data_IF_953554921943
#
_entry.id   IF_953554921943
#
_cell.length_a   1.000
_cell.length_b   1.000
_cell.length_c   1.000
_cell.angle_alpha   90.00
_cell.angle_beta   90.00
_cell.angle_gamma   90.00
#
_symmetry.space_group_name_H-M   'P 1'
#
loop_
_entity.id
_entity.type
_entity.pdbx_description
1 polymer ?
#
# COMPACT_ATOMS: atom_id res chain seq x y z
N UNK A 1 -1.93 -3.73 11.68
CA UNK A 1 -1.93 -5.41 11.55
C UNK A 1 -1.94 -5.56 13.20
N UNK A 2 -3.67 -6.22 12.72
CA UNK A 2 -3.75 -7.31 13.77
C UNK A 2 -2.43 -7.91 14.47
N UNK A 3 -2.86 -8.27 15.72
CA UNK A 3 -1.50 -9.03 16.58
C UNK A 3 -1.41 -10.30 15.79
N UNK A 4 -2.05 -11.02 15.62
CA UNK A 4 -2.34 -12.21 14.87
C UNK A 4 -1.32 -11.88 13.57
N UNK A 5 -1.72 -10.98 12.66
CA UNK A 5 -0.48 -11.18 11.18
C UNK A 5 0.27 -10.50 11.94
N UNK A 6 0.68 -9.94 12.64
CA UNK A 6 2.23 -9.42 13.34
C UNK A 6 3.04 -10.52 13.81
N UNK A 7 2.73 -11.89 14.41
CA UNK A 7 2.47 -13.29 14.77
C UNK A 7 3.39 -13.73 13.81
N UNK A 8 2.66 -14.19 12.66
CA UNK A 8 2.43 -14.86 11.45
C UNK A 8 3.97 -14.38 10.84
N UNK A 9 4.04 -12.91 10.49
CA UNK A 9 4.72 -12.46 9.81
C UNK A 9 6.29 -12.50 10.08
N UNK A 10 6.09 -12.16 11.92
CA UNK A 10 7.63 -12.65 12.45
C UNK A 10 8.14 -13.89 12.18
N UNK A 11 7.18 -14.94 12.48
CA UNK A 11 7.06 -16.29 12.06
C UNK A 11 8.01 -16.51 11.00
N UNK A 12 7.46 -16.27 10.21
CA UNK A 12 7.74 -16.53 8.99
C UNK A 12 9.01 -15.94 8.09
N UNK A 13 9.52 -14.07 8.78
CA UNK A 13 10.85 -13.86 8.50
C UNK A 13 11.68 -14.46 9.41
N UNK A 14 11.50 -14.92 10.41
CA UNK A 14 12.30 -15.78 11.19
C UNK A 14 13.07 -16.98 10.16
N UNK A 15 11.73 -17.68 9.58
CA UNK A 15 12.02 -19.20 9.01
C UNK A 15 12.97 -19.16 8.12
N UNK A 16 13.08 -17.72 7.56
CA UNK A 16 13.92 -17.88 6.01
C UNK A 16 15.03 -16.90 6.49
N UNK A 17 15.09 -16.79 7.85
CA UNK A 17 16.42 -15.76 8.25
C UNK A 17 16.50 -14.42 7.54
N UNK A 18 15.46 -13.85 7.51
CA UNK A 18 14.95 -12.65 7.37
C UNK A 18 14.80 -11.48 8.36
N UNK A 19 14.98 -10.25 8.31
CA UNK A 19 15.16 -8.95 9.44
C UNK A 19 14.27 -7.83 8.64
N UNK A 20 13.22 -7.18 9.32
CA UNK A 20 12.29 -6.00 8.73
C UNK A 20 13.06 -4.86 9.37
N UNK A 21 13.40 -4.25 8.73
CA UNK A 21 13.88 -2.76 9.67
C UNK A 21 12.88 -1.56 8.70
N UNK A 22 12.20 -1.22 9.53
CA UNK A 22 10.62 -0.27 9.80
C UNK A 22 11.72 1.14 9.34
N UNK A 23 11.17 2.06 8.20
CA UNK A 23 11.47 3.46 8.08
C UNK A 23 10.27 4.54 8.16
N UNK A 24 9.13 3.84 8.01
CA UNK A 24 8.33 4.49 8.82
C UNK A 24 6.83 4.03 8.95
N UNK A 25 5.87 4.54 10.08
CA UNK A 25 4.21 4.09 9.85
C UNK A 25 3.50 5.55 8.93
N UNK A 26 2.69 5.32 8.21
CA UNK A 26 1.67 5.59 7.53
C UNK A 26 0.24 5.45 8.22
N UNK A 27 -0.45 6.19 8.12
CA UNK A 27 -2.10 5.94 8.34
C UNK A 27 -2.37 5.61 6.96
N UNK A 28 -3.50 4.80 6.60
CA UNK A 28 -4.23 4.24 5.61
C UNK A 28 -5.06 5.30 4.94
N UNK A 29 -4.84 5.77 3.65
CA UNK A 29 -5.30 6.65 2.85
C UNK A 29 -6.00 5.86 1.38
N UNK A 30 -6.80 6.78 0.95
CA UNK A 30 -7.95 5.82 -0.44
C UNK A 30 -7.07 6.99 -1.83
N UNK A 31 -6.00 6.49 -2.46
CA UNK A 31 -6.66 6.75 -3.89
C UNK A 31 -7.39 6.64 -4.57
N UNK A 32 -7.67 8.19 -5.21
CA UNK A 32 -9.03 8.35 -6.00
C UNK A 32 -8.85 9.55 -7.05
N UNK A 33 -9.44 9.58 -8.32
CA UNK A 33 -9.43 10.25 -9.05
C UNK A 33 -10.15 11.85 -8.66
N UNK A 34 -9.56 12.42 -8.66
CA UNK A 34 -10.11 14.17 -8.59
C UNK A 34 -11.18 14.36 -8.83
N UNK A 35 -11.94 13.94 -9.73
CA UNK A 35 -13.14 13.57 -9.77
C UNK A 35 -14.15 12.71 -9.45
N UNK A 36 -13.36 11.47 -8.25
CA UNK A 36 -14.49 10.80 -8.43
C UNK A 36 -15.76 11.18 -7.08
N UNK A 37 -17.05 11.14 -6.91
CA UNK A 37 -17.92 11.37 -5.77
C UNK A 37 -17.49 11.72 -4.87
N UNK A 38 -16.12 11.09 -4.12
CA UNK A 38 -15.86 10.83 -2.63
C UNK A 38 -14.62 12.27 -2.74
N UNK A 39 -14.52 12.54 -3.86
CA UNK A 39 -12.93 13.66 -3.85
C UNK A 39 -13.22 14.93 -3.05
N UNK A 40 -14.52 15.17 -2.60
CA UNK A 40 -14.41 16.52 -1.69
C UNK A 40 -14.64 15.95 -0.07
N UNK A 41 -14.67 14.89 0.09
CA UNK A 41 -14.64 14.31 1.80
C UNK A 41 -13.33 14.78 2.17
N UNK A 42 -13.04 15.16 3.40
CA UNK A 42 -11.92 15.08 4.35
C UNK A 42 -11.31 13.86 5.27
N UNK A 43 -12.21 12.83 5.12
CA UNK A 43 -12.08 11.52 5.69
C UNK A 43 -13.11 10.65 4.63
N UNK A 44 -12.82 9.20 4.45
CA UNK A 44 -13.81 8.47 4.03
C UNK A 44 -13.85 7.45 4.62
N UNK A 45 -14.54 6.54 4.58
CA UNK A 45 -15.24 5.55 5.43
C UNK A 45 -14.98 3.78 4.63
N UNK A 46 -14.88 2.70 5.06
CA UNK A 46 -15.35 1.52 3.97
C UNK A 46 -16.46 1.43 3.82
N UNK A 47 -17.38 1.75 4.22
CA UNK A 47 -19.00 1.83 3.99
C UNK A 47 -19.28 2.68 2.66
N UNK A 48 -18.63 4.06 2.52
CA UNK A 48 -18.62 4.95 1.23
C UNK A 48 -18.01 3.70 0.57
N UNK A 49 -16.76 3.59 0.41
CA UNK A 49 -16.09 2.49 -0.67
C UNK A 49 -16.94 1.67 -1.35
N UNK A 50 -17.79 0.73 -0.60
CA UNK A 50 -18.68 -0.36 -0.85
C UNK A 50 -19.23 -0.01 -2.50
N UNK A 51 -19.91 0.64 -2.91
CA UNK A 51 -19.93 1.39 -4.00
C UNK A 51 -18.95 1.31 -5.33
N UNK A 52 -18.36 1.34 -5.18
CA UNK A 52 -16.71 1.20 -6.09
C UNK A 52 -15.58 0.23 -5.77
N UNK A 53 -15.10 0.14 -7.76
CA UNK A 53 -14.52 -0.98 -7.27
C UNK A 53 -12.95 -0.59 -6.79
N UNK A 54 -12.81 -1.63 -6.41
CA UNK A 54 -11.63 -1.99 -5.69
C UNK A 54 -10.61 -2.46 -6.77
N UNK A 55 -9.31 -1.40 -6.87
CA UNK A 55 -8.15 -1.74 -7.95
C UNK A 55 -7.15 -2.33 -7.16
N UNK A 56 -7.09 -3.59 -7.06
CA UNK A 56 -5.22 -4.08 -6.44
C UNK A 56 -4.25 -5.04 -7.25
N UNK A 57 -3.13 -4.94 -7.14
CA UNK A 57 -2.53 -5.59 -7.85
C UNK A 57 -2.46 -7.14 -7.98
N UNK A 58 -2.17 -7.47 -8.79
CA UNK A 58 -1.84 -8.97 -8.93
C UNK A 58 -0.83 -9.61 -8.33
N UNK A 59 -0.55 -10.53 -7.33
CA UNK A 59 0.43 -11.10 -6.69
C UNK A 59 1.33 -12.13 -7.10
N UNK A 60 0.79 -12.42 -8.82
CA UNK A 60 1.30 -14.23 -8.66
C UNK A 60 1.40 -15.21 -8.14
N UNK A 61 1.90 -16.18 -8.60
CA UNK A 61 1.56 -17.60 -8.05
C UNK A 61 1.88 -17.92 -6.30
N UNK A 62 2.52 -17.14 -6.02
CA UNK A 62 2.97 -16.83 -4.45
C UNK A 62 2.00 -15.68 -3.38
N UNK A 63 1.05 -15.81 -4.46
CA UNK A 63 0.21 -15.13 -3.40
C UNK A 63 -0.71 -15.46 -2.25
N UNK A 64 0.32 -15.96 -1.04
CA UNK A 64 -0.26 -15.73 0.28
C UNK A 64 -0.66 -14.30 0.90
N UNK A 65 -1.76 -14.66 1.48
CA UNK A 65 -2.35 -13.98 2.06
C UNK A 65 -1.94 -12.83 3.02
N UNK A 66 -0.57 -13.60 3.65
CA UNK A 66 -0.04 -12.61 4.70
C UNK A 66 1.73 -11.88 3.84
N UNK A 67 1.55 -12.30 2.44
CA UNK A 67 2.46 -11.18 1.42
C UNK A 67 1.92 -10.49 0.83
N UNK A 68 0.58 -9.82 0.82
CA UNK A 68 -0.61 -9.20 0.01
C UNK A 68 0.48 -7.41 0.48
N UNK A 69 1.05 -7.05 -0.35
CA UNK A 69 1.41 -5.44 -0.36
C UNK A 69 0.43 -4.54 0.19
N UNK A 70 -0.74 -5.34 0.02
CA UNK A 70 -2.03 -4.48 0.39
C UNK A 70 -2.50 -4.31 1.55
N UNK A 71 -2.87 -3.28 2.41
CA UNK A 71 -3.96 -3.40 3.33
C UNK A 71 -4.91 -3.85 3.05
N UNK A 72 -5.80 -4.71 3.99
CA UNK A 72 -6.90 -5.04 3.45
C UNK A 72 -7.59 -5.73 2.87
N UNK A 73 -6.46 -6.72 2.01
CA UNK A 73 -6.75 -8.01 1.26
C UNK A 73 -7.65 -8.86 2.13
N UNK A 74 -8.08 -8.71 3.22
CA UNK A 74 -8.98 -9.71 3.75
C UNK A 74 -10.08 -9.41 4.03
N UNK A 75 -10.46 -7.81 3.66
CA UNK A 75 -11.85 -7.27 3.09
C UNK A 75 -12.31 -8.39 2.07
N UNK A 76 -13.74 -8.92 2.12
CA UNK A 76 -14.01 -9.32 0.66
C UNK A 76 -15.17 -8.52 -0.09
N UNK A 77 -14.17 -7.77 -0.70
CA UNK A 77 -14.77 -6.51 -1.62
C UNK A 77 -15.68 -6.81 -2.76
N UNK A 78 -17.08 -6.71 -3.06
CA UNK A 78 -17.73 -7.51 -4.12
C UNK A 78 -17.43 -6.96 -5.35
N UNK A 79 -16.72 -5.88 -5.19
CA UNK A 79 -16.06 -5.31 -6.70
C UNK A 79 -14.42 -4.99 -7.18
N UNK A 80 -14.12 -6.20 -7.00
CA UNK A 80 -12.37 -5.68 -7.01
C UNK A 80 -12.22 -6.45 -8.29
N UNK A 81 -11.49 -5.36 -9.23
CA UNK A 81 -10.18 -5.17 -10.32
C UNK A 81 -8.69 -5.68 -10.12
N UNK A 82 -8.18 -6.46 -10.05
CA UNK A 82 -6.73 -6.94 -10.51
C UNK A 82 -6.18 -6.34 -11.24
N UNK A 83 -5.07 -6.05 -11.39
CA UNK A 83 -4.55 -5.21 -12.40
C UNK A 83 -2.95 -5.59 -11.71
N UNK A 84 -1.81 -5.74 -13.14
CA UNK A 84 -0.32 -6.36 -13.47
C UNK A 84 0.53 -4.76 -13.09
N UNK A 85 -0.08 -3.62 -13.57
CA UNK A 85 0.63 -2.21 -13.17
C UNK A 85 0.10 -0.86 -12.71
N UNK A 86 1.25 -0.19 -12.48
CA UNK A 86 0.39 1.01 -11.49
C UNK A 86 -0.19 2.31 -13.12
N UNK A 87 0.07 2.10 -14.07
CA UNK A 87 0.03 2.94 -14.72
C UNK A 87 -1.58 2.41 -15.41
N UNK A 88 -2.14 1.00 -15.50
CA UNK A 88 -3.23 0.65 -15.70
C UNK A 88 -4.27 1.03 -14.76
N UNK A 89 -3.73 0.71 -13.22
CA UNK A 89 -4.22 1.06 -11.87
C UNK A 89 -5.23 2.45 -11.82
N UNK A 90 -4.03 3.40 -12.62
CA UNK A 90 -4.30 4.37 -12.26
C UNK A 90 -5.57 5.12 -13.53
N UNK A 91 -5.36 4.74 -14.45
CA UNK A 91 -5.86 5.08 -15.86
C UNK A 91 -7.94 4.37 -15.42
N UNK A 92 -7.84 2.91 -14.40
CA UNK A 92 -9.25 2.20 -13.86
C UNK A 92 -9.42 3.62 -12.93
N UNK A 93 -8.55 3.91 -12.12
CA UNK A 93 -9.49 4.50 -11.08
C UNK A 93 -9.93 6.15 -11.63
N UNK A 94 -9.54 6.28 -12.71
CA UNK A 94 -9.99 7.41 -13.31
C UNK A 94 -11.32 7.02 -14.20
N UNK A 95 -11.00 6.14 -14.56
CA UNK A 95 -12.68 5.80 -16.06
C UNK A 95 -12.87 5.16 -15.22
N UNK A 96 -13.45 4.42 -14.68
CA UNK A 96 -14.08 3.76 -13.32
C UNK A 96 -14.60 4.43 -12.24
N UNK A 97 -14.22 5.18 -11.77
CA UNK A 97 -14.31 6.12 -10.38
C UNK A 97 -14.32 5.03 -9.48
N UNK A 98 -12.97 3.92 -9.33
CA UNK A 98 -11.98 2.92 -8.77
C UNK A 98 -11.25 4.08 -7.58
N UNK A 99 -11.40 3.04 -6.60
CA UNK A 99 -10.25 3.33 -5.63
C UNK A 99 -9.02 2.28 -5.20
N UNK A 100 -7.95 2.47 -4.24
CA UNK A 100 -7.05 1.43 -3.94
C UNK A 100 -6.46 2.65 -2.38
N UNK A 101 -6.11 1.39 -1.72
CA UNK A 101 -5.80 1.92 -0.54
C UNK A 101 -4.05 1.62 -0.51
N UNK A 102 -3.26 2.92 0.13
CA UNK A 102 -2.40 3.24 0.57
C UNK A 102 -1.80 4.22 1.16
N UNK A 103 0.02 4.23 1.34
CA UNK A 103 0.02 4.85 2.30
C UNK A 103 0.03 6.51 2.52
N UNK A 104 -0.96 6.88 1.52
CA UNK A 104 -0.87 8.63 1.10
C UNK A 104 0.10 9.57 0.30
N UNK A 105 1.53 8.46 0.40
CA UNK A 105 2.49 9.31 -0.19
C UNK A 105 2.66 9.08 -1.49
N UNK A 106 2.15 10.30 -2.34
CA UNK A 106 1.73 10.64 -3.69
C UNK A 106 2.55 11.74 -4.31
N UNK A 107 3.70 11.44 -5.25
CA UNK A 107 4.48 12.10 -5.82
C UNK A 107 3.76 13.15 -6.66
N UNK A 108 3.67 14.26 -6.82
CA UNK A 108 2.50 15.06 -7.98
C UNK A 108 3.47 15.12 -9.24
N UNK A 109 5.19 14.88 -9.16
CA UNK A 109 5.89 14.86 -10.38
C UNK A 109 5.45 13.68 -11.31
N UNK A 110 5.78 13.12 -10.55
CA UNK A 110 5.59 11.64 -11.09
C UNK A 110 4.10 10.77 -11.77
N UNK A 111 3.06 11.14 -10.65
CA UNK A 111 1.46 10.78 -10.74
C UNK A 111 0.66 11.66 -11.42
N UNK A 112 1.17 12.93 -11.62
CA UNK A 112 0.24 13.68 -11.94
C UNK A 112 -0.59 14.78 -10.97
N UNK A 113 -1.69 15.01 -11.53
CA UNK A 113 -2.69 15.94 -10.87
C UNK A 113 -3.78 15.36 -10.42
N UNK A 114 -4.28 14.28 -11.44
CA UNK A 114 -5.76 13.67 -11.51
C UNK A 114 -5.75 12.55 -10.12
N UNK A 115 -4.83 11.93 -9.84
CA UNK A 115 -5.16 11.32 -8.75
C UNK A 115 -4.62 11.83 -7.21
N UNK A 116 -5.69 11.89 -6.79
CA UNK A 116 -5.47 12.61 -4.97
C UNK A 116 -5.18 11.39 -4.07
N UNK A 117 -4.85 11.39 -2.73
CA UNK A 117 -5.46 10.86 -1.61
C UNK A 117 -5.81 11.37 -0.50
N UNK A 118 -6.71 10.92 0.21
CA UNK A 118 -7.93 10.93 0.94
C UNK A 118 -7.61 10.21 1.93
N UNK A 119 -8.05 10.67 3.69
CA UNK A 119 -7.36 9.52 4.55
C UNK A 119 -8.66 8.89 4.64
N UNK A 120 -8.36 7.59 4.88
CA UNK A 120 -9.33 6.11 5.31
C UNK A 120 -9.82 6.27 6.76
N UNK A 121 -10.88 6.50 6.96
CA UNK A 121 -11.42 6.13 8.48
C UNK A 121 -11.16 4.97 9.37
N UNK A 122 -10.00 4.51 9.25
CA UNK A 122 -9.62 3.27 9.74
C UNK A 122 -8.43 3.28 11.26
N UNK A 123 -8.32 2.90 12.02
CA UNK A 123 -7.08 2.72 12.65
C UNK A 123 -6.03 1.91 12.56
N UNK A 124 -5.98 1.21 11.43
CA UNK A 124 -4.74 0.23 11.34
C UNK A 124 -3.81 0.72 11.10
N UNK A 125 -2.63 0.79 11.42
CA UNK A 125 -1.22 1.39 11.15
C UNK A 125 -0.74 0.85 9.69
N UNK A 126 0.12 2.04 8.53
CA UNK A 126 0.67 1.30 8.00
C UNK A 126 2.32 0.80 8.45
N UNK A 127 2.65 -0.01 8.91
CA UNK A 127 4.40 -0.28 8.84
C UNK A 127 5.23 -0.36 7.36
N UNK A 128 5.89 0.69 7.03
CA UNK A 128 6.68 0.41 5.87
C UNK A 128 7.80 0.41 6.31
N UNK A 129 9.03 -0.30 5.25
CA UNK A 129 10.25 -0.57 5.86
C UNK A 129 11.02 -1.08 4.86
N UNK A 130 11.52 -1.78 4.99
CA UNK A 130 12.22 -3.07 4.14
C UNK A 130 13.01 -4.08 4.57
N UNK A 131 13.15 -5.71 4.34
CA UNK A 131 13.68 -6.18 4.38
C UNK A 131 14.99 -7.09 3.90
N UNK A 132 15.89 -7.28 5.10
CA UNK A 132 17.30 -7.51 4.45
C UNK A 132 17.35 -9.73 5.45
N UNK A 133 18.27 -10.15 4.51
CA UNK A 133 19.00 -11.54 4.98
C UNK A 133 19.97 -10.85 6.15
N UNK A 134 19.50 -11.87 6.99
CA UNK A 134 20.22 -11.78 8.51
C UNK A 134 21.56 -11.51 8.49
N UNK A 135 22.45 -12.81 7.57
CA UNK A 135 23.71 -13.13 7.16
C UNK A 135 23.85 -12.31 6.42
N UNK A 136 23.11 -11.57 5.48
CA UNK A 136 23.76 -10.78 4.15
C UNK A 136 24.02 -9.37 5.00
N UNK A 137 25.33 -8.92 3.92
CA UNK A 137 25.54 -7.42 4.02
C UNK A 137 24.87 -6.71 2.85
N UNK A 138 23.91 -5.17 3.55
CA UNK A 138 24.18 -4.42 2.79
C UNK A 138 24.78 -3.84 1.35
N UNK A 139 24.80 -3.70 0.43
CA UNK A 139 26.10 -3.57 -0.52
C UNK A 139 25.68 -1.75 -0.16
N UNK A 140 27.32 -1.75 -0.73
CA UNK A 140 27.59 -0.06 -0.67
C UNK A 140 26.54 0.86 -1.22
N UNK A 141 25.80 0.77 -2.53
CA UNK A 141 24.74 1.11 -3.66
C UNK A 141 23.40 0.40 -2.43
N UNK A 142 23.28 -0.13 -1.78
CA UNK A 142 21.93 -0.46 -1.04
C UNK A 142 21.83 0.73 -0.05
N UNK A 143 23.25 0.45 0.58
CA UNK A 143 23.20 1.37 1.61
C UNK A 143 23.22 3.36 1.17
N UNK A 144 23.83 3.65 0.24
CA UNK A 144 23.67 4.69 -0.37
C UNK A 144 21.84 5.48 -0.87
N UNK A 145 21.17 4.05 -1.42
CA UNK A 145 19.86 4.23 -2.20
C UNK A 145 18.78 4.07 -0.38
N UNK A 146 19.53 3.36 0.55
CA UNK A 146 18.41 3.46 2.02
C UNK A 146 18.58 4.99 2.37
N UNK A 147 20.09 5.73 2.59
CA UNK A 147 19.64 7.03 2.83
C UNK A 147 19.55 7.73 2.19
N UNK A 148 19.49 7.71 0.96
CA UNK A 148 18.83 8.59 0.19
C UNK A 148 17.04 8.69 0.40
N UNK A 149 16.89 7.37 0.51
CA UNK A 149 15.24 7.13 0.82
C UNK A 149 14.89 7.85 2.38
N UNK A 150 15.59 7.55 3.60
CA UNK A 150 15.63 7.90 4.64
C UNK A 150 15.64 9.71 4.64
N UNK A 151 16.34 10.28 4.22
CA UNK A 151 16.38 11.59 3.54
C UNK A 151 14.98 11.97 2.50
N UNK A 152 14.53 11.33 1.95
CA UNK A 152 13.17 12.01 1.16
C UNK A 152 11.53 11.42 2.09
N UNK A 153 12.09 10.68 3.28
CA UNK A 153 11.00 10.99 3.88
C UNK A 153 11.31 11.58 5.28
N UNK A 154 11.84 12.35 5.53
CA UNK A 154 12.20 13.33 6.22
C UNK A 154 12.61 12.91 7.79
#
# INVERSE_FOLDING_TARGET
>A
LNDFNEVVINKILKSHDLEFHQLFVAKPHVFISRKHPLAKNTVITNEELEEYPYMSFEQGEHNSFYFSEEIFSDYERKKNIRVRDRATLFNLLIGLNGYTVCSGVIDKKLNGKDIIAVPLADEKDMRIGYITHKKGTVTRLGNTYLEALKKYLG
#
